data_IF_198262446881
#
_entry.id   IF_198262446881
#
_cell.length_a   1.000
_cell.length_b   1.000
_cell.length_c   1.000
_cell.angle_alpha   90.00
_cell.angle_beta   90.00
_cell.angle_gamma   90.00
#
_symmetry.space_group_name_H-M   'P 1'
#
loop_
_entity.id
_entity.type
_entity.pdbx_description
1 polymer ?
#
# COMPACT_ATOMS: atom_id res chain seq x y z
N UNK A 1 2.94 -3.94 5.45
CA UNK A 1 4.04 -4.52 5.49
C UNK A 1 3.68 -5.94 4.52
N UNK A 2 3.72 -5.59 3.32
CA UNK A 2 3.79 -6.74 1.95
C UNK A 2 5.06 -7.39 2.22
N UNK A 3 4.35 -8.78 2.69
CA UNK A 3 5.18 -9.89 2.04
C UNK A 3 3.54 -10.19 1.22
N UNK A 4 4.68 -10.48 -0.46
CA UNK A 4 4.22 -11.28 -1.06
C UNK A 4 4.74 -12.93 -1.39
N UNK A 5 3.30 -13.58 -0.31
CA UNK A 5 3.85 -15.18 -0.19
C UNK A 5 3.16 -15.95 -1.29
N UNK A 6 3.47 -16.49 -1.99
CA UNK A 6 3.84 -17.64 -2.93
C UNK A 6 2.97 -19.10 -1.98
N UNK A 7 2.18 -19.00 -1.42
CA UNK A 7 1.61 -19.81 -0.41
C UNK A 7 0.29 -19.45 0.36
N UNK A 8 -0.34 -20.99 1.04
CA UNK A 8 -1.43 -19.78 1.19
C UNK A 8 -1.23 -19.57 2.80
N UNK A 9 -1.40 -18.62 3.66
CA UNK A 9 -1.37 -17.70 4.43
C UNK A 9 -1.74 -18.34 5.57
N UNK A 10 -2.82 -19.09 5.93
CA UNK A 10 -3.63 -19.88 6.32
C UNK A 10 -4.69 -21.12 5.34
N UNK A 11 -5.50 -21.72 5.94
CA UNK A 11 -6.29 -22.75 5.40
C UNK A 11 -7.52 -22.64 6.08
N UNK A 12 -8.58 -22.23 5.23
CA UNK A 12 -9.67 -21.85 5.98
C UNK A 12 -10.75 -22.99 6.78
N UNK A 13 -10.31 -23.04 7.57
CA UNK A 13 -11.17 -24.47 8.36
C UNK A 13 -12.52 -24.36 8.40
N UNK A 14 -13.37 -22.84 7.81
CA UNK A 14 -14.84 -22.52 7.35
C UNK A 14 -14.41 -22.24 6.30
N UNK A 15 -14.92 -23.25 5.23
CA UNK A 15 -15.01 -22.78 3.81
C UNK A 15 -15.95 -21.99 3.19
N UNK A 16 -15.96 -20.48 2.96
CA UNK A 16 -16.75 -19.91 2.28
C UNK A 16 -17.46 -20.60 1.57
N UNK A 17 -19.10 -21.06 1.27
CA UNK A 17 -19.68 -21.85 0.29
C UNK A 17 -18.95 -23.33 -0.14
N UNK A 18 -17.96 -23.58 0.52
CA UNK A 18 -17.21 -25.17 0.37
C UNK A 18 -16.23 -24.89 -0.49
N UNK A 19 -15.61 -23.84 -1.24
CA UNK A 19 -14.40 -23.31 -1.73
C UNK A 19 -13.33 -23.41 -0.50
N UNK A 20 -12.02 -23.86 -0.83
CA UNK A 20 -11.24 -23.81 -0.46
C UNK A 20 -10.39 -22.19 -1.00
N UNK A 21 -10.20 -21.06 -0.45
CA UNK A 21 -9.50 -20.01 -1.26
C UNK A 21 -8.50 -19.93 -0.44
N UNK A 22 -7.02 -20.03 -1.24
CA UNK A 22 -5.54 -19.83 -0.87
C UNK A 22 -5.87 -18.19 -0.62
N UNK A 23 -4.95 -17.64 0.75
CA UNK A 23 -4.33 -16.45 0.77
C UNK A 23 -2.91 -16.57 0.25
N UNK A 24 -2.51 -15.07 -0.46
CA UNK A 24 -1.38 -15.21 -1.26
C UNK A 24 -0.55 -14.04 -0.76
N UNK A 25 -1.18 -13.15 -0.65
CA UNK A 25 -0.37 -11.91 0.12
C UNK A 25 -0.95 -11.10 0.84
N UNK A 26 -0.11 -10.74 1.91
CA UNK A 26 -1.01 -9.51 2.68
C UNK A 26 -0.42 -8.25 2.56
N UNK A 27 -0.94 -7.08 1.76
CA UNK A 27 -0.50 -5.77 2.08
C UNK A 27 -0.73 -4.77 2.69
N UNK A 28 -0.36 -3.67 3.08
CA UNK A 28 -0.85 -2.58 3.34
C UNK A 28 -2.20 -1.64 2.24
N UNK A 29 -2.57 -1.02 2.62
CA UNK A 29 -3.61 -0.07 1.60
C UNK A 29 -2.94 0.62 0.64
N UNK A 30 -1.61 1.50 1.27
CA UNK A 30 -1.09 2.24 0.54
C UNK A 30 -0.13 1.88 -0.77
N UNK A 31 0.42 0.51 -0.13
CA UNK A 31 1.26 -0.07 -0.99
C UNK A 31 0.27 -0.56 -2.12
N UNK A 32 -0.83 -1.49 -1.40
CA UNK A 32 -1.35 -1.93 -2.74
C UNK A 32 -2.36 -1.49 -3.43
N UNK A 33 -2.06 0.03 -3.50
CA UNK A 33 -2.71 1.04 -4.23
C UNK A 33 -1.61 1.61 -5.51
N UNK A 34 -0.18 1.55 -4.36
CA UNK A 34 1.05 1.79 -5.00
C UNK A 34 1.12 0.83 -6.39
N UNK A 35 0.68 -0.85 -6.10
CA UNK A 35 1.33 -1.68 -7.12
C UNK A 35 -0.25 -1.83 -7.79
N UNK A 36 -1.45 -1.24 -7.51
CA UNK A 36 -2.62 -1.49 -8.52
C UNK A 36 -2.24 -0.65 -9.58
N UNK A 37 -2.04 0.85 -9.43
CA UNK A 37 -1.58 1.53 -10.47
C UNK A 37 -0.35 1.71 -10.93
N UNK A 38 0.57 0.05 -10.93
CA UNK A 38 1.45 0.54 -11.49
C UNK A 38 2.74 0.98 -11.52
N UNK A 39 2.84 1.64 -9.86
CA UNK A 39 4.27 2.10 -10.02
C UNK A 39 5.03 1.70 -9.25
N UNK A 40 5.68 0.56 -10.71
CA UNK A 40 6.39 -0.14 -9.87
C UNK A 40 8.41 -0.24 -10.40
N UNK A 41 8.70 1.11 -10.55
CA UNK A 41 9.77 1.61 -10.77
C UNK A 41 10.51 2.32 -9.75
N UNK A 42 11.29 2.33 -9.90
CA UNK A 42 11.79 4.11 -8.83
C UNK A 42 11.97 5.03 -9.84
N UNK A 43 10.99 6.11 -8.74
CA UNK A 43 10.44 7.17 -8.85
C UNK A 43 8.94 7.42 -9.27
N UNK A 44 8.21 6.11 -9.41
CA UNK A 44 7.31 6.13 -10.10
C UNK A 44 6.84 6.47 -8.00
N UNK A 45 5.59 7.29 -8.36
CA UNK A 45 4.71 7.78 -7.04
C UNK A 45 3.23 7.76 -7.34
N UNK A 46 2.07 7.70 -5.92
CA UNK A 46 1.34 7.49 -5.72
C UNK A 46 0.70 8.70 -4.84
N UNK A 47 0.06 9.37 -5.20
CA UNK A 47 -0.60 10.21 -4.26
C UNK A 47 -2.33 10.34 -4.37
N UNK A 48 -2.33 9.80 -2.64
CA UNK A 48 -3.75 9.54 -2.18
C UNK A 48 -4.11 10.67 -1.86
N UNK A 49 -5.57 11.37 -2.28
CA UNK A 49 -6.31 12.16 -1.56
C UNK A 49 -7.70 12.01 -1.24
N UNK A 50 -7.69 11.89 0.06
CA UNK A 50 -8.78 11.85 0.83
C UNK A 50 -9.17 13.38 1.87
N UNK A 51 -9.66 13.01 3.34
CA UNK A 51 -9.39 13.62 4.39
C UNK A 51 -7.77 14.32 4.42
N UNK A 52 -7.06 13.52 4.62
CA UNK A 52 -5.75 13.77 4.60
C UNK A 52 -4.80 13.82 2.72
N UNK A 53 -4.04 13.88 2.46
CA UNK A 53 -2.84 13.71 1.54
C UNK A 53 -2.16 12.33 1.99
N UNK A 54 -1.71 11.05 1.24
CA UNK A 54 -0.56 10.23 1.48
C UNK A 54 0.10 10.61 0.12
N UNK A 55 1.49 10.67 0.20
CA UNK A 55 2.25 10.55 -1.12
C UNK A 55 3.36 8.95 -0.72
N UNK A 56 3.69 8.63 -1.58
CA UNK A 56 4.40 7.39 -1.62
C UNK A 56 5.22 7.55 -2.77
N UNK A 57 6.58 6.85 -2.58
CA UNK A 57 7.43 6.92 -3.56
C UNK A 57 8.44 5.81 -3.83
N UNK A 58 8.41 5.18 -5.03
CA UNK A 58 9.09 3.91 -5.03
C UNK A 58 11.04 4.42 -5.12
N UNK A 59 11.44 3.69 -3.94
CA UNK A 59 12.79 4.10 -3.83
C UNK A 59 13.75 2.58 -4.37
N UNK A 60 12.78 1.77 -4.39
CA UNK A 60 13.93 0.77 -5.32
C UNK A 60 14.33 -0.33 -3.90
N UNK A 61 15.34 -0.82 -3.87
CA UNK A 61 16.12 -2.07 -2.97
C UNK A 61 16.76 -1.00 -2.16
N UNK A 62 17.01 0.39 -2.06
CA UNK A 62 18.42 1.20 -1.47
C UNK A 62 17.14 2.30 -0.09
N UNK A 63 17.58 1.97 1.23
CA UNK A 63 17.03 2.54 1.62
C UNK A 63 17.63 4.20 2.20
N UNK A 64 17.61 5.26 1.52
CA UNK A 64 18.00 6.77 2.18
C UNK A 64 17.13 7.34 2.75
N UNK A 65 17.19 7.56 4.19
CA UNK A 65 16.31 8.01 5.06
C UNK A 65 16.61 9.39 5.23
N UNK A 66 15.35 10.22 4.68
CA UNK A 66 15.18 11.32 4.56
C UNK A 66 15.53 12.16 5.61
N UNK A 67 15.83 13.68 5.22
CA UNK A 67 16.08 14.61 6.56
C UNK A 67 14.52 15.78 6.33
N UNK A 68 13.56 15.29 5.74
CA UNK A 68 12.25 16.54 5.24
C UNK A 68 11.21 16.25 5.66
N UNK A 69 11.06 15.31 6.74
CA UNK A 69 9.74 14.84 7.59
C UNK A 69 9.13 13.73 6.63
N UNK A 70 9.77 12.80 6.00
CA UNK A 70 9.13 11.84 5.15
C UNK A 70 9.79 10.89 5.87
N UNK A 71 9.31 9.41 5.87
CA UNK A 71 9.51 8.57 6.72
C UNK A 71 10.07 7.24 5.15
N UNK A 72 11.19 6.05 5.77
CA UNK A 72 10.94 5.42 4.83
C UNK A 72 9.97 4.24 5.24
N UNK A 73 9.62 3.10 4.50
CA UNK A 73 8.59 2.38 4.61
C UNK A 73 8.57 1.00 3.44
N UNK A 74 8.35 0.05 4.31
CA UNK A 74 8.81 -1.52 2.97
C UNK A 74 7.50 -1.53 2.21
N UNK A 75 7.76 -1.07 1.16
CA UNK A 75 6.86 -1.16 -0.06
C UNK A 75 6.62 -2.55 -0.07
N UNK A 76 7.07 -3.59 -0.93
CA UNK A 76 6.71 -4.75 -0.74
C UNK A 76 7.99 -5.64 -0.93
N UNK A 77 7.90 -6.96 -0.40
CA UNK A 77 8.91 -7.94 -0.55
C UNK A 77 8.59 -9.52 -0.87
N UNK A 78 9.37 -10.06 -1.81
CA UNK A 78 8.74 -11.55 -2.28
C UNK A 78 9.21 -12.83 -1.16
N UNK A 79 8.62 -13.76 -0.64
CA UNK A 79 8.99 -14.55 -0.10
C UNK A 79 10.03 -15.41 -0.37
N UNK A 80 10.97 -15.89 0.23
CA UNK A 80 12.17 -16.66 -0.62
C UNK A 80 11.61 -18.53 0.21
N UNK A 81 10.65 -18.86 -0.16
CA UNK A 81 10.70 -20.52 0.29
C UNK A 81 11.96 -20.97 -0.33
N UNK A 82 12.61 -21.96 0.17
CA UNK A 82 13.27 -23.57 0.06
C UNK A 82 12.56 -24.82 -0.07
N UNK A 83 11.18 -25.17 0.27
CA UNK A 83 10.46 -25.69 -0.09
C UNK A 83 8.96 -25.64 0.06
N UNK A 84 8.15 -25.99 -0.79
CA UNK A 84 6.85 -25.55 -1.26
C UNK A 84 5.60 -26.13 -0.94
N UNK A 85 6.12 -27.61 -0.48
CA UNK A 85 5.44 -28.48 0.31
C UNK A 85 4.57 -28.00 2.24
N UNK A 86 5.67 -27.12 2.88
CA UNK A 86 5.39 -27.15 4.23
C UNK A 86 4.82 -25.84 4.22
N UNK A 87 3.82 -25.71 5.30
CA UNK A 87 2.69 -24.42 5.62
C UNK A 87 3.65 -23.33 5.71
N UNK A 88 2.92 -22.04 5.81
CA UNK A 88 3.33 -21.27 6.32
C UNK A 88 3.78 -21.02 7.95
N UNK A 89 2.86 -21.79 8.77
CA UNK A 89 2.87 -21.90 10.21
C UNK A 89 4.23 -22.68 10.58
N UNK A 90 4.68 -23.93 9.22
CA UNK A 90 5.48 -24.86 9.89
C UNK A 90 6.80 -24.41 9.57
N UNK A 91 7.30 -23.50 9.13
CA UNK A 91 8.58 -22.44 8.19
C UNK A 91 9.13 -22.04 9.00
N UNK A 92 9.78 -22.09 9.81
CA UNK A 92 10.87 -20.84 10.83
C UNK A 92 11.24 -19.65 9.53
N UNK A 93 10.77 -18.19 10.50
CA UNK A 93 11.14 -17.21 9.41
C UNK A 93 11.45 -17.20 7.97
N UNK A 94 10.20 -17.12 7.40
CA UNK A 94 10.61 -16.89 5.26
C UNK A 94 11.62 -15.55 5.61
N UNK A 95 13.01 -16.01 4.94
CA UNK A 95 13.87 -14.98 3.85
C UNK A 95 13.09 -14.13 3.02
N UNK A 96 12.99 -12.95 3.50
CA UNK A 96 12.31 -11.84 2.37
C UNK A 96 13.41 -11.67 1.04
N UNK A 97 13.57 -11.99 0.28
CA UNK A 97 14.01 -11.09 -0.76
C UNK A 97 13.54 -10.38 -1.43
N UNK A 98 14.44 -9.59 -2.43
CA UNK A 98 13.77 -8.09 -3.10
C UNK A 98 13.08 -7.54 -3.09
N UNK A 99 13.26 -6.59 -1.80
CA UNK A 99 12.36 -5.98 -1.00
C UNK A 99 12.22 -4.63 -1.73
N UNK A 100 11.55 -4.05 -2.05
CA UNK A 100 11.40 -2.63 -2.27
C UNK A 100 10.30 -1.69 -1.33
N UNK A 101 11.54 -0.77 -0.91
CA UNK A 101 11.22 0.54 -0.02
C UNK A 101 10.33 1.44 -0.83
N UNK A 102 9.56 2.48 -0.38
CA UNK A 102 9.30 3.38 -0.37
C UNK A 102 9.45 4.81 0.67
N UNK A 103 9.79 5.94 -0.22
CA UNK A 103 9.50 7.11 1.04
C UNK A 103 7.65 7.41 0.63
N UNK A 104 7.31 7.40 2.24
CA UNK A 104 5.98 7.91 2.58
C UNK A 104 6.02 9.59 3.64
N UNK A 105 5.00 10.21 2.74
CA UNK A 105 4.37 11.60 3.64
C UNK A 105 3.19 11.56 3.65
N UNK A 106 2.69 12.59 4.89
CA UNK A 106 1.66 12.82 5.28
C UNK A 106 1.35 13.85 5.29
N UNK A 107 -0.15 14.17 4.92
CA UNK A 107 -0.19 15.72 5.19
C UNK A 107 -1.88 15.09 5.89
N UNK A 108 -2.10 15.51 6.84
CA UNK A 108 -3.64 15.19 7.59
C UNK A 108 -4.80 16.17 7.27
N UNK A 109 -4.16 17.34 6.48
CA UNK A 109 -5.04 18.81 6.49
C UNK A 109 -5.69 18.83 4.97
N UNK A 110 -5.33 17.79 4.34
CA UNK A 110 -5.36 17.90 2.60
C UNK A 110 -6.85 18.64 2.27
N UNK A 111 -8.19 17.16 1.97
CA UNK A 111 -8.72 17.15 1.95
C UNK A 111 -10.10 18.16 3.05
N UNK A 112 -9.63 18.37 4.23
CA UNK A 112 -9.79 18.62 5.66
C UNK A 112 -9.89 20.48 5.32
N UNK A 113 -8.89 20.52 4.26
CA UNK A 113 -8.95 22.15 4.19
C UNK A 113 -10.06 22.41 2.93
N UNK A 114 -10.23 21.46 2.54
CA UNK A 114 -11.65 21.99 1.40
C UNK A 114 -12.97 21.72 1.82
N UNK A 115 -13.32 21.16 2.89
CA UNK A 115 -14.24 20.91 3.59
C UNK A 115 -14.50 22.50 4.26
N UNK A 116 -13.56 23.01 5.03
CA UNK A 116 -13.26 24.12 5.99
C UNK A 116 -13.84 25.05 4.84
N UNK A 117 -13.31 25.67 3.73
CA UNK A 117 -13.44 26.57 2.53
C UNK A 117 -14.95 26.45 2.63
N UNK A 118 -15.63 25.40 2.35
CA UNK A 118 -16.79 25.11 1.38
C UNK A 118 -17.67 25.52 2.89
N UNK A 119 -17.73 25.19 4.14
CA UNK A 119 -18.16 25.71 5.30
C UNK A 119 -17.88 27.27 5.78
N UNK A 120 -16.91 27.56 5.45
CA UNK A 120 -16.61 29.43 5.48
C UNK A 120 -17.32 29.86 4.62
N UNK A 121 -18.03 29.39 3.16
CA UNK A 121 -19.25 29.63 2.31
C UNK A 121 -17.92 30.33 0.91
N UNK A 122 -16.79 30.03 1.16
CA UNK A 122 -15.93 30.48 -0.21
C UNK A 122 -15.74 29.63 -1.00
N UNK A 123 -16.57 28.59 -1.19
CA UNK A 123 -16.65 27.89 -2.32
C UNK A 123 -18.26 28.01 -3.30
N UNK A 124 -18.39 28.91 -3.86
CA UNK A 124 -19.65 29.28 -4.82
C UNK A 124 -19.83 27.87 -5.52
N UNK A 125 -21.07 27.28 -5.32
CA UNK A 125 -21.81 26.34 -6.47
C UNK A 125 -21.79 27.23 -7.78
N UNK A 126 -20.86 26.90 -8.61
CA UNK A 126 -21.11 27.39 -10.31
C UNK A 126 -22.15 26.81 -10.84
N UNK A 127 -23.36 27.47 -10.10
CA UNK A 127 -24.90 26.70 -11.30
C UNK A 127 -24.65 27.54 -12.58
N UNK A 128 -23.95 26.43 -12.76
CA UNK A 128 -24.21 26.86 -14.81
C UNK A 128 -24.34 25.44 -15.60
N UNK A 129 -25.40 25.35 -16.28
CA UNK A 129 -25.79 24.12 -17.20
C UNK A 129 -24.91 25.11 -18.23
N UNK A 130 -23.60 23.98 -18.33
CA UNK A 130 -22.99 24.45 -19.68
C UNK A 130 -23.40 23.29 -20.83
N UNK A 131 -24.34 23.62 -21.43
CA UNK A 131 -25.27 23.05 -22.77
C UNK A 131 -25.40 21.69 -22.75
#
# INVERSE_FOLDING_TARGET
MLEIRCGPLGDQSGAVRGRRVRVTALIGDSQAAMLGEGCLRVGDAKLTLGTGAFLNVNIGSHVIPPNTGFYPVVGWAQSARTDGSLSCETLPDTELKNVTYLIEGFNSDAGSSLIKLKEAGMLHTVDSPLL
#
